data_IF_116158030598
#
_entry.id   IF_116158030598
#
_cell.length_a   1.000
_cell.length_b   1.000
_cell.length_c   1.000
_cell.angle_alpha   90.00
_cell.angle_beta   90.00
_cell.angle_gamma   90.00
#
_symmetry.space_group_name_H-M   'P 1'
#
loop_
_entity.id
_entity.type
_entity.pdbx_description
1 polymer ?
#
# COMPACT_ATOMS: atom_id res chain seq x y z
N UNK A 1 -13.43 21.32 -0.25
CA UNK A 1 -11.98 21.39 0.48
C UNK A 1 -11.19 20.40 0.35
N UNK A 2 -11.24 19.16 1.13
CA UNK A 2 -10.39 18.46 1.23
C UNK A 2 -10.13 17.65 -0.13
N UNK A 3 -10.94 17.16 -1.27
CA UNK A 3 -10.84 16.49 -2.71
C UNK A 3 -9.96 17.31 -3.36
N UNK A 4 -10.22 18.37 -3.33
CA UNK A 4 -9.14 19.43 -4.49
C UNK A 4 -8.06 19.66 -4.20
N UNK A 5 -7.89 20.00 -2.79
CA UNK A 5 -7.06 20.09 -2.16
C UNK A 5 -5.61 19.11 -2.67
N UNK A 6 -6.21 17.26 -2.27
CA UNK A 6 -5.47 16.29 -2.41
C UNK A 6 -5.19 16.01 -3.93
N UNK A 7 -6.39 16.44 -5.06
CA UNK A 7 -6.63 15.89 -6.57
C UNK A 7 -5.06 17.39 -6.58
N UNK A 8 -5.11 18.29 -6.60
CA UNK A 8 -4.07 19.22 -7.18
C UNK A 8 -2.63 19.83 -6.46
N UNK A 9 -2.32 18.60 -5.67
CA UNK A 9 -1.08 18.20 -4.97
C UNK A 9 -0.24 18.20 -5.64
N UNK A 10 0.69 19.36 -5.40
CA UNK A 10 1.88 19.42 -6.95
C UNK A 10 3.11 18.45 -7.15
N UNK A 11 3.07 17.63 -5.68
CA UNK A 11 3.86 16.53 -5.82
C UNK A 11 3.59 15.30 -5.54
N UNK A 12 3.85 14.29 -6.52
CA UNK A 12 3.69 13.24 -6.67
C UNK A 12 4.50 11.98 -4.95
N UNK A 13 5.48 12.67 -5.12
CA UNK A 13 6.57 12.12 -3.88
C UNK A 13 5.73 12.07 -2.69
N UNK A 14 4.73 12.91 -2.25
CA UNK A 14 3.80 13.62 -0.91
C UNK A 14 2.77 11.82 -0.94
N UNK A 15 3.05 11.20 -1.64
CA UNK A 15 1.71 10.09 -1.79
C UNK A 15 2.37 8.95 -1.89
N UNK A 16 4.36 8.99 -1.66
CA UNK A 16 4.87 7.47 -1.89
C UNK A 16 4.54 6.74 -0.22
N UNK A 17 4.21 5.60 -0.16
CA UNK A 17 4.03 5.06 1.20
C UNK A 17 5.52 4.06 1.23
N UNK A 18 6.03 3.79 2.63
CA UNK A 18 6.58 2.47 2.70
C UNK A 18 6.61 1.03 3.25
N UNK A 19 6.82 0.28 2.99
CA UNK A 19 6.40 -1.35 3.71
C UNK A 19 7.68 -1.52 4.13
N UNK A 20 7.60 -2.55 5.18
CA UNK A 20 8.78 -3.11 5.50
C UNK A 20 8.01 -4.64 6.36
N UNK A 21 8.78 -5.64 5.85
CA UNK A 21 8.49 -7.01 6.52
C UNK A 21 9.65 -7.53 7.09
N UNK A 22 9.23 -8.07 8.48
CA UNK A 22 10.67 -8.94 8.86
C UNK A 22 11.12 -10.05 8.44
N UNK A 23 12.10 -10.29 8.84
CA UNK A 23 12.94 -11.93 8.46
C UNK A 23 12.05 -12.61 8.39
N UNK A 24 11.82 -13.70 7.76
CA UNK A 24 11.51 -14.69 7.91
C UNK A 24 9.89 -14.61 7.22
N UNK A 25 9.27 -13.48 7.05
CA UNK A 25 7.87 -13.04 5.99
C UNK A 25 8.63 -12.46 4.63
N UNK A 26 7.41 -12.24 3.95
CA UNK A 26 7.57 -11.44 2.42
C UNK A 26 6.59 -10.98 2.19
N UNK A 27 6.66 -9.93 1.08
CA UNK A 27 5.56 -9.03 0.52
C UNK A 27 5.48 -9.92 -1.09
N UNK A 28 4.38 -10.00 -1.43
CA UNK A 28 3.41 -10.03 -2.47
C UNK A 28 2.86 -8.92 -3.29
N UNK A 29 3.02 -8.44 -4.32
CA UNK A 29 2.27 -7.63 -5.05
C UNK A 29 1.98 -8.40 -6.34
N UNK A 30 0.73 -8.64 -6.13
CA UNK A 30 -0.17 -9.32 -7.53
C UNK A 30 0.25 -10.90 -7.25
N UNK A 31 0.91 -11.41 -7.98
CA UNK A 31 1.49 -12.57 -8.50
C UNK A 31 3.09 -12.65 -7.58
N UNK A 32 3.26 -11.85 -7.81
CA UNK A 32 5.29 -11.45 -7.77
C UNK A 32 5.74 -11.00 -6.20
N UNK A 33 6.95 -11.72 -5.92
CA UNK A 33 7.50 -11.45 -4.72
C UNK A 33 8.45 -10.26 -4.71
N UNK A 34 7.91 -9.03 -3.98
CA UNK A 34 8.22 -7.85 -3.56
C UNK A 34 9.45 -7.97 -2.79
N UNK A 35 10.27 -6.91 -2.75
CA UNK A 35 11.73 -6.78 -1.92
C UNK A 35 11.23 -6.12 -0.40
N UNK A 36 11.66 -6.76 0.62
CA UNK A 36 10.93 -6.91 1.84
C UNK A 36 10.99 -5.17 2.38
N UNK A 37 11.80 -4.58 2.24
CA UNK A 37 11.45 -3.15 2.44
C UNK A 37 10.92 -2.49 0.84
N UNK A 38 9.77 -2.15 0.50
CA UNK A 38 8.95 -1.45 -0.29
C UNK A 38 8.72 -0.53 -0.40
N UNK A 39 8.90 0.57 -1.56
CA UNK A 39 8.07 2.06 -1.80
C UNK A 39 7.31 1.80 -3.02
N UNK A 40 5.92 2.77 -2.32
CA UNK A 40 4.55 1.69 -3.52
C UNK A 40 3.98 3.79 -3.20
N UNK A 41 2.63 3.32 -4.00
CA UNK A 41 1.74 4.44 -4.08
C UNK A 41 0.50 3.56 -4.26
N UNK A 42 -0.94 3.63 -3.94
CA UNK A 42 -2.30 3.35 -4.47
C UNK A 42 -2.45 4.21 -5.81
N UNK A 43 -2.84 3.06 -6.34
CA UNK A 43 -2.78 3.71 -7.55
C UNK A 43 -3.59 2.86 -8.44
N UNK A 44 -4.32 3.59 -9.76
CA UNK A 44 -5.49 2.99 -9.94
C UNK A 44 -4.86 1.83 -11.00
N UNK A 45 -5.44 0.59 -11.35
CA UNK A 45 -4.58 -0.58 -11.97
C UNK A 45 -3.66 -1.11 -11.68
N UNK A 46 -3.21 -0.73 -10.39
CA UNK A 46 -2.60 -1.50 -9.52
C UNK A 46 -2.72 -2.56 -9.49
N UNK A 47 -1.81 -3.55 -8.23
CA UNK A 47 -2.58 -5.07 -7.64
C UNK A 47 -1.97 -4.81 -5.99
N UNK A 48 -2.79 -5.72 -5.72
CA UNK A 48 -2.45 -6.30 -4.35
C UNK A 48 -1.65 -6.45 -3.79
N UNK A 49 -1.42 -5.85 -2.65
CA UNK A 49 -0.17 -6.29 -1.77
C UNK A 49 -0.15 -6.58 -0.34
N UNK A 50 0.09 -7.58 -0.42
CA UNK A 50 0.09 -8.75 0.66
C UNK A 50 1.13 -8.80 1.48
N UNK A 51 1.29 -9.00 2.95
CA UNK A 51 2.55 -9.44 3.97
C UNK A 51 1.53 -10.81 4.03
N UNK A 52 2.82 -11.79 3.94
CA UNK A 52 2.88 -13.16 4.46
C UNK A 52 3.77 -13.17 5.61
N UNK A 53 3.16 -13.67 6.31
CA UNK A 53 4.21 -14.02 7.85
C UNK A 53 4.05 -15.11 8.34
N UNK A 54 5.13 -15.73 9.12
CA UNK A 54 5.33 -17.54 9.25
C UNK A 54 3.86 -17.71 10.10
N UNK A 55 3.62 -18.73 10.29
CA UNK A 55 2.71 -19.61 11.20
C UNK A 55 2.63 -19.11 12.71
N UNK A 56 1.48 -19.03 13.63
CA UNK A 56 1.65 -18.72 15.28
C UNK A 56 1.74 -19.96 15.44
N UNK A 57 2.49 -20.00 16.71
CA UNK A 57 2.64 -21.22 17.83
C UNK A 57 1.32 -22.01 17.84
N UNK A 58 0.18 -21.10 18.23
CA UNK A 58 -1.40 -21.25 18.45
C UNK A 58 -2.05 -21.99 17.33
N UNK A 59 -1.19 -21.64 16.07
CA UNK A 59 -1.86 -22.14 14.82
C UNK A 59 -1.03 -22.85 14.17
N UNK A 60 0.00 -23.84 14.28
CA UNK A 60 1.19 -24.32 13.60
C UNK A 60 0.70 -24.61 11.83
N UNK A 61 1.94 -24.45 11.06
CA UNK A 61 1.36 -24.86 9.18
C UNK A 61 1.00 -23.77 8.51
N UNK A 62 0.11 -22.98 9.46
CA UNK A 62 -0.70 -21.84 8.47
C UNK A 62 -0.19 -20.57 8.53
N UNK A 63 0.44 -20.09 6.71
CA UNK A 63 0.92 -18.82 6.43
C UNK A 63 -0.01 -17.97 6.55
N UNK A 64 0.20 -16.64 7.44
CA UNK A 64 -0.66 -15.67 7.59
C UNK A 64 -0.80 -14.87 6.18
N UNK A 65 -1.52 -14.31 5.80
CA UNK A 65 -1.47 -13.09 4.29
C UNK A 65 -2.68 -12.15 5.13
N UNK A 66 -1.94 -11.28 5.45
CA UNK A 66 -2.27 -9.56 5.73
C UNK A 66 -2.28 -8.58 4.87
N UNK A 67 -3.24 -7.92 4.20
CA UNK A 67 -3.55 -6.98 3.27
C UNK A 67 -2.88 -5.76 3.53
N UNK A 68 -2.04 -5.02 2.64
CA UNK A 68 -1.76 -3.82 2.69
C UNK A 68 -2.59 -2.95 2.11
N UNK A 69 -2.81 -2.01 2.55
CA UNK A 69 -4.24 -0.89 2.06
C UNK A 69 -5.39 -1.90 1.39
N UNK A 70 -5.73 -3.33 2.28
CA UNK A 70 -6.55 -3.54 2.05
C UNK A 70 -7.49 -3.35 1.43
N UNK A 71 -8.41 -3.81 0.43
CA UNK A 71 -9.68 -3.20 -0.56
C UNK A 71 -8.98 -2.47 -1.67
N UNK A 72 -7.43 -1.78 -1.94
CA UNK A 72 -6.84 -0.60 -2.70
C UNK A 72 -5.78 -1.71 -3.61
N UNK A 73 -5.55 -1.21 -4.47
CA UNK A 73 -4.94 -1.69 -5.49
C UNK A 73 -3.46 -0.74 -5.31
N UNK A 74 -2.25 -1.46 -5.21
CA UNK A 74 -0.95 -0.53 -5.09
C UNK A 74 -0.16 -0.96 -6.69
N UNK A 75 0.43 -0.18 -6.86
CA UNK A 75 2.28 0.20 -7.39
C UNK A 75 3.47 0.33 -6.77
N UNK A 76 4.17 -0.90 -6.56
CA UNK A 76 5.34 -0.72 -6.25
C UNK A 76 5.94 0.13 -7.05
N UNK A 77 7.19 0.77 -5.93
CA UNK A 77 7.98 2.00 -6.89
C UNK A 77 9.34 2.02 -6.21
N UNK A 78 10.06 1.10 -5.99
CA UNK A 78 11.48 0.93 -5.25
C UNK A 78 12.63 1.91 -6.28
N UNK A 79 12.11 2.02 -7.34
CA UNK A 79 12.75 3.11 -8.13
C UNK A 79 12.24 4.01 -8.98
N UNK A 80 12.04 5.29 -8.72
CA UNK A 80 11.35 6.38 -8.42
C UNK A 80 10.34 6.17 -10.33
N UNK A 81 11.11 5.56 -11.42
CA UNK A 81 11.05 5.24 -12.86
C UNK A 81 9.63 4.99 -12.54
N UNK A 82 9.25 3.53 -11.92
CA UNK A 82 8.41 2.64 -11.83
C UNK A 82 7.20 3.62 -11.18
N UNK A 83 6.87 4.52 -11.20
CA UNK A 83 5.61 5.35 -10.74
C UNK A 83 5.32 5.90 -11.97
N UNK A 84 4.15 4.63 -12.26
CA UNK A 84 3.95 5.50 -13.82
C UNK A 84 2.26 5.15 -13.70
N UNK A 85 1.51 4.74 -12.97
CA UNK A 85 -0.01 4.57 -13.02
C UNK A 85 -0.28 5.60 -12.31
N UNK A 86 -1.59 6.16 -12.56
CA UNK A 86 -2.54 7.40 -11.95
C UNK A 86 -2.70 7.00 -10.54
N UNK A 87 -2.31 7.81 -9.78
CA UNK A 87 -2.80 7.72 -8.35
C UNK A 87 -4.11 7.54 -8.05
N UNK A 88 -4.77 6.89 -7.38
CA UNK A 88 -6.03 6.58 -6.65
C UNK A 88 -6.48 7.30 -5.84
N UNK A 89 -6.93 8.80 -5.88
CA UNK A 89 -6.96 10.06 -4.98
C UNK A 89 -7.97 9.79 -4.03
N UNK A 90 -8.82 8.82 -4.74
CA UNK A 90 -10.65 8.51 -3.33
C UNK A 90 -9.35 7.73 -2.34
N UNK A 91 -9.02 7.12 -2.21
CA UNK A 91 -7.78 6.75 -1.01
C UNK A 91 -7.40 7.47 -0.42
N UNK A 92 -6.52 8.21 -0.41
CA UNK A 92 -6.09 9.47 -0.12
C UNK A 92 -7.13 10.61 0.33
N UNK A 93 -8.03 10.99 -0.08
CA UNK A 93 -9.16 11.24 0.34
C UNK A 93 -9.83 10.72 1.77
N UNK A 94 -10.09 9.39 1.24
CA UNK A 94 -10.70 8.74 2.80
C UNK A 94 -9.80 8.49 3.91
N UNK A 95 -8.52 8.52 3.28
CA UNK A 95 -7.50 8.48 5.14
C UNK A 95 -7.71 10.21 5.07
N UNK A 96 -7.52 11.07 4.55
CA UNK A 96 -7.79 12.50 5.20
C UNK A 96 -8.67 12.26 6.02
N UNK A 97 -10.31 12.35 5.45
CA UNK A 97 -11.73 12.68 6.03
C UNK A 97 -11.35 11.80 6.98
N UNK A 98 -10.87 10.69 7.55
CA UNK A 98 -10.81 9.67 8.75
C UNK A 98 -10.04 10.55 9.99
N UNK A 99 -9.19 11.26 9.47
CA UNK A 99 -8.09 11.81 10.35
C UNK A 99 -8.39 13.14 10.77
N UNK A 100 -9.92 14.43 9.73
CA UNK A 100 -10.05 15.47 9.74
C UNK A 100 -11.00 15.37 10.88
N UNK A 101 -11.56 14.55 10.05
CA UNK A 101 -13.50 13.88 10.36
C UNK A 101 -13.95 13.16 11.55
N UNK A 102 -12.89 12.94 12.33
CA UNK A 102 -12.46 11.63 13.23
C UNK A 102 -13.39 10.10 12.57
N UNK A 103 -13.51 9.95 11.85
CA UNK A 103 -14.43 8.63 11.18
C UNK A 103 -13.51 7.28 11.00
N UNK A 104 -13.56 6.45 12.27
CA UNK A 104 -12.84 5.43 12.69
C UNK A 104 -14.01 3.99 12.31
#
# INVERSE_FOLDING_TARGET
PIRETVERWPDMHDFMLRIKVPRGSYLQWGEHQAQSTTRYYVARGGKEMNKWMPPLARKPGEWRKIGVESGWNVQVCNRIEDAVLPVDFDYYVEQVEKLVLGLA
#
